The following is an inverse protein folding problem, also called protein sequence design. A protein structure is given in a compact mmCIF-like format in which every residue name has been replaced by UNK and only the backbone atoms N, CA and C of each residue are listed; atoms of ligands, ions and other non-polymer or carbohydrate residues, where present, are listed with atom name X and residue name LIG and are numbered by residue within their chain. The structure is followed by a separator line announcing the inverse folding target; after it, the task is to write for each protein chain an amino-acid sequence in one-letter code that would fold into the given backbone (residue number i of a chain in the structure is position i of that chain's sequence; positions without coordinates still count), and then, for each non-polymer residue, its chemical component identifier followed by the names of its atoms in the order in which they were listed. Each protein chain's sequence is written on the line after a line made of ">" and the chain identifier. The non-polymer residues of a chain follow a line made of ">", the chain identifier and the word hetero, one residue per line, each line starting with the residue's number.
data_IF_586785104273
#
_entry.id   IF_586785104273
#
_cell.length_a   1.000
_cell.length_b   1.000
_cell.length_c   1.000
_cell.angle_alpha   90.00
_cell.angle_beta   90.00
_cell.angle_gamma   90.00
#
_symmetry.space_group_name_H-M   'P 1'
#
loop_
_entity.id
_entity.type
_entity.pdbx_description
1 polymer ?
#
# COMPACT_ATOMS: atom_id res chain seq x y z
N UNK A 1 -10.12 -16.82 -6.34
CA UNK A 1 -11.32 -16.88 -6.26
C UNK A 1 -11.63 -17.95 -4.85
N UNK A 2 -11.96 -17.51 -3.98
CA UNK A 2 -12.17 -18.51 -3.18
C UNK A 2 -12.65 -19.99 -3.75
N UNK A 3 -12.14 -20.83 -3.24
CA UNK A 3 -13.01 -22.46 -3.45
C UNK A 3 -14.33 -22.64 -3.16
N UNK A 4 -14.30 -22.45 -1.83
CA UNK A 4 -15.88 -22.32 -0.71
C UNK A 4 -16.05 -20.77 -0.01
N UNK A 5 -16.37 -20.30 0.05
CA UNK A 5 -17.05 -18.83 1.09
C UNK A 5 -16.98 -17.66 0.42
N UNK A 6 -17.45 -16.59 0.72
CA UNK A 6 -17.64 -15.23 0.60
C UNK A 6 -16.33 -14.43 0.83
N UNK A 7 -16.32 -13.58 0.16
CA UNK A 7 -15.35 -12.23 0.34
C UNK A 7 -16.22 -10.70 0.23
N UNK A 8 -16.41 -10.54 1.47
CA UNK A 8 -17.42 -8.94 1.43
C UNK A 8 -16.35 -7.95 1.11
N UNK A 9 -16.13 -7.09 0.39
CA UNK A 9 -15.32 -5.56 0.00
C UNK A 9 -16.41 -4.58 -0.11
N UNK A 10 -16.69 -3.56 1.08
CA UNK A 10 -17.32 -2.70 0.61
C UNK A 10 -19.08 -2.93 1.03
N UNK A 11 -19.30 -3.84 1.44
CA UNK A 11 -20.78 -4.54 1.36
C UNK A 11 -20.78 -5.94 -0.17
N UNK A 12 -19.75 -5.76 -1.20
CA UNK A 12 -19.93 -6.10 -2.11
C UNK A 12 -19.22 -7.32 -1.86
N UNK A 13 -20.14 -8.73 -2.68
CA UNK A 13 -19.45 -10.07 -2.48
C UNK A 13 -18.72 -10.19 -3.74
N UNK A 14 -17.30 -10.29 -3.37
CA UNK A 14 -16.08 -9.95 -4.88
C UNK A 14 -16.15 -11.23 -5.37
N UNK A 15 -16.54 -12.31 -4.85
CA UNK A 15 -16.06 -13.51 -5.19
C UNK A 15 -17.19 -14.18 -6.42
N UNK A 16 -18.18 -13.23 -6.59
CA UNK A 16 -19.14 -13.58 -7.95
C UNK A 16 -18.90 -12.32 -8.92
N UNK A 17 -17.79 -11.36 -8.77
CA UNK A 17 -17.59 -10.53 -9.87
C UNK A 17 -17.08 -10.98 -11.31
N UNK A 18 -17.58 -10.26 -12.07
CA UNK A 18 -16.88 -10.63 -13.34
C UNK A 18 -15.11 -9.91 -13.25
N UNK A 19 -13.96 -10.07 -14.29
CA UNK A 19 -12.83 -9.73 -14.12
C UNK A 19 -12.72 -8.04 -13.76
N UNK A 20 -13.11 -7.74 -14.91
CA UNK A 20 -13.69 -6.37 -15.04
C UNK A 20 -13.83 -5.57 -13.96
N UNK A 21 -14.85 -6.37 -13.04
CA UNK A 21 -15.50 -5.31 -12.22
C UNK A 21 -14.75 -5.73 -11.06
N UNK A 22 -14.14 -7.11 -10.73
CA UNK A 22 -12.76 -6.86 -9.29
C UNK A 22 -11.52 -6.31 -10.26
N UNK A 23 -11.46 -6.08 -11.56
CA UNK A 23 -10.69 -5.16 -12.04
C UNK A 23 -10.88 -3.46 -11.26
N UNK A 24 -11.65 -3.09 -11.56
CA UNK A 24 -12.75 -1.93 -10.36
C UNK A 24 -12.40 -1.63 -9.33
N UNK A 25 -13.00 -2.79 -8.25
CA UNK A 25 -13.76 -2.99 -7.37
C UNK A 25 -11.55 -2.84 -6.64
N UNK A 26 -10.63 -3.95 -7.51
CA UNK A 26 -9.09 -3.55 -6.72
C UNK A 26 -9.01 -1.80 -7.01
N UNK A 27 -8.84 -1.67 -8.20
CA UNK A 27 -8.45 -0.04 -8.48
C UNK A 27 -9.29 1.03 -7.61
N UNK A 28 -10.22 0.98 -7.16
CA UNK A 28 -11.00 1.80 -5.78
C UNK A 28 -10.31 1.66 -4.44
N UNK A 29 -10.72 0.31 -4.57
CA UNK A 29 -10.79 0.38 -2.60
C UNK A 29 -9.61 -0.06 -2.06
N UNK A 30 -8.55 -0.52 -3.24
CA UNK A 30 -7.34 -1.31 -2.54
C UNK A 30 -5.89 -0.50 -3.11
N UNK A 31 -4.73 -0.23 -2.01
CA UNK A 31 -3.72 0.52 -2.45
C UNK A 31 -2.51 -0.76 -2.07
N UNK A 32 -1.95 -0.70 -3.05
CA UNK A 32 -0.55 -2.27 -3.07
C UNK A 32 1.03 -1.47 -2.32
N UNK A 33 1.46 -1.76 -1.50
CA UNK A 33 2.64 -1.50 -1.46
C UNK A 33 3.56 -3.10 -1.36
N UNK A 34 5.00 -2.93 -2.17
CA UNK A 34 5.33 -4.44 -2.36
C UNK A 34 6.74 -4.12 -1.27
N UNK A 35 7.61 -5.40 -1.12
CA UNK A 35 8.66 -5.09 -0.85
C UNK A 35 9.57 -4.73 -1.87
N UNK A 36 9.74 -4.87 -3.30
CA UNK A 36 10.41 -5.07 -4.38
C UNK A 36 10.07 -3.74 -4.74
N UNK A 37 9.45 -2.60 -3.88
CA UNK A 37 8.89 -1.18 -4.36
C UNK A 37 7.69 -1.25 -5.72
N UNK A 38 8.45 -2.17 -6.59
CA UNK A 38 7.23 -2.18 -7.87
C UNK A 38 7.07 -0.98 -8.86
N UNK A 39 8.62 0.21 -8.89
CA UNK A 39 8.46 1.50 -9.37
C UNK A 39 9.03 0.97 -11.16
N UNK A 40 7.87 2.29 -11.58
CA UNK A 40 8.63 2.34 -13.02
C UNK A 40 10.07 3.33 -13.26
N UNK A 41 10.94 2.21 -13.61
CA UNK A 41 12.15 2.94 -13.45
C UNK A 41 12.47 4.23 -14.62
N UNK A 42 11.53 4.54 -15.55
CA UNK A 42 11.18 5.86 -16.35
C UNK A 42 10.65 6.55 -16.39
N UNK A 43 9.74 6.70 -15.38
CA UNK A 43 8.86 7.39 -14.43
C UNK A 43 9.70 8.14 -13.57
N UNK A 44 9.64 9.80 -13.36
CA UNK A 44 9.79 10.19 -12.16
C UNK A 44 8.96 10.03 -10.87
N UNK A 45 9.00 10.27 -9.61
CA UNK A 45 8.66 10.20 -8.89
C UNK A 45 6.62 10.64 -8.67
N UNK A 46 6.71 11.95 -9.16
CA UNK A 46 5.33 11.74 -9.25
C UNK A 46 5.17 11.11 -10.36
N UNK A 47 5.18 10.84 -11.67
CA UNK A 47 4.89 9.80 -12.81
C UNK A 47 4.45 8.70 -11.94
N UNK A 48 5.15 8.26 -11.31
CA UNK A 48 4.86 6.64 -10.63
C UNK A 48 3.45 6.75 -9.46
N UNK A 49 3.78 8.12 -9.04
CA UNK A 49 2.75 8.17 -8.47
C UNK A 49 1.41 8.47 -8.92
N UNK A 50 1.04 8.61 -10.13
CA UNK A 50 -0.12 8.71 -11.27
C UNK A 50 -0.08 7.81 -11.61
N UNK A 51 0.65 6.69 -11.50
CA UNK A 51 0.00 5.43 -13.08
C UNK A 51 -1.30 5.05 -12.45
N UNK A 52 -1.57 4.82 -10.88
CA UNK A 52 -3.03 4.17 -10.92
C UNK A 52 -4.51 4.58 -11.03
N UNK A 53 -4.10 6.22 -11.40
CA UNK A 53 -4.95 6.86 -11.86
C UNK A 53 -5.45 6.94 -13.86
N UNK A 54 -4.06 6.47 -14.50
CA UNK A 54 -4.46 6.49 -15.73
C UNK A 54 -5.17 5.23 -15.77
N UNK A 55 -5.80 4.10 -14.77
CA UNK A 55 -6.93 3.18 -14.67
C UNK A 55 -8.00 3.98 -14.48
N UNK A 56 -8.41 4.49 -14.10
CA UNK A 56 -9.69 5.42 -13.57
C UNK A 56 -10.65 5.90 -15.13
N UNK A 57 -11.56 5.98 -15.18
CA UNK A 57 -12.66 6.45 -15.85
C UNK A 57 -13.69 7.05 -14.71
N UNK A 58 -14.26 8.50 -15.32
CA UNK A 58 -13.16 9.53 -15.99
C UNK A 58 -11.80 10.12 -15.59
N UNK A 59 -10.62 10.28 -16.69
CA UNK A 59 -9.60 10.50 -15.88
C UNK A 59 -9.66 11.57 -15.45
N UNK A 60 -8.75 11.93 -14.17
CA UNK A 60 -8.77 12.93 -13.06
C UNK A 60 -7.83 13.84 -13.99
N UNK A 61 -8.29 15.11 -13.99
CA UNK A 61 -7.69 16.65 -14.69
C UNK A 61 -6.43 16.80 -13.42
N UNK A 62 -6.46 17.09 -11.91
CA UNK A 62 -5.99 17.83 -11.32
C UNK A 62 -4.96 15.83 -10.60
N UNK A 63 -4.79 15.00 -11.18
CA UNK A 63 -3.57 14.24 -11.14
C UNK A 63 -2.74 14.45 -10.08
N UNK A 64 -2.01 15.21 -11.35
CA UNK A 64 -0.41 15.57 -10.86
C UNK A 64 -0.05 16.22 -9.59
N UNK A 65 -1.66 17.12 -9.16
CA UNK A 65 -1.46 18.37 -8.40
C UNK A 65 -1.87 17.10 -7.33
N UNK A 66 -2.83 16.23 -7.21
CA UNK A 66 -2.93 15.20 -6.34
C UNK A 66 -1.74 14.34 -5.78
N UNK A 67 -0.70 13.96 -6.82
CA UNK A 67 0.23 12.95 -7.04
C UNK A 67 1.51 13.91 -6.29
N UNK A 68 1.10 15.20 -6.63
CA UNK A 68 2.19 15.96 -5.70
C UNK A 68 2.16 16.24 -4.54
N UNK A 69 0.90 15.94 -3.71
CA UNK A 69 0.38 16.49 -2.80
C UNK A 69 0.73 15.18 -1.69
N UNK A 70 0.76 13.78 -2.21
CA UNK A 70 0.90 12.64 -1.84
C UNK A 70 2.49 13.06 -1.88
N UNK A 71 3.24 12.85 -2.63
CA UNK A 71 4.73 12.91 -2.63
C UNK A 71 5.42 14.01 -1.19
N UNK A 72 4.83 14.92 -0.89
CA UNK A 72 5.11 16.13 -0.11
C UNK A 72 4.70 15.27 1.08
N UNK A 73 3.18 14.54 1.47
CA UNK A 73 2.81 13.96 2.46
C UNK A 73 3.83 12.88 2.56
N UNK A 74 4.44 12.27 1.95
CA UNK A 74 5.43 11.19 2.49
C UNK A 74 6.68 11.64 2.42
N UNK A 75 7.33 13.08 2.09
CA UNK A 75 8.60 13.59 2.39
C UNK A 75 9.35 13.59 1.45
N UNK A 76 8.35 13.57 -0.19
CA UNK A 76 9.51 13.73 -1.10
C UNK A 76 9.35 14.98 -1.92
N UNK A 77 8.87 16.09 -0.90
CA UNK A 77 8.66 17.06 -2.06
C UNK A 77 10.12 17.85 -2.64
N UNK A 78 11.14 17.69 -2.14
CA UNK A 78 12.28 17.82 -2.86
C UNK A 78 12.79 16.95 -4.41
N UNK A 79 11.92 15.61 -4.23
CA UNK A 79 12.38 14.76 -4.99
C UNK A 79 11.42 14.53 -6.25
N UNK A 80 10.37 15.46 -6.78
CA UNK A 80 9.20 15.18 -7.26
C UNK A 80 9.45 14.26 -8.95
N UNK A 81 10.98 15.04 -9.07
CA UNK A 81 11.42 14.87 -10.82
C UNK A 81 12.45 14.09 -10.93
N UNK A 82 13.13 13.29 -9.74
CA UNK A 82 13.73 12.25 -9.31
C UNK A 82 13.36 10.96 -9.93
N UNK A 83 14.14 10.05 -10.33
CA UNK A 83 13.97 8.85 -10.96
C UNK A 83 14.12 7.72 -9.79
N UNK A 84 13.87 6.34 -9.82
CA UNK A 84 13.71 5.33 -8.69
C UNK A 84 15.71 5.22 -8.79
N UNK A 85 15.87 5.03 -9.88
CA UNK A 85 17.71 5.35 -9.41
C UNK A 85 18.54 6.02 -9.07
N UNK A 86 17.82 7.48 -8.59
CA UNK A 86 18.20 8.53 -8.19
C UNK A 86 17.53 8.68 -6.55
N UNK A 87 17.17 7.60 -6.08
CA UNK A 87 15.88 7.54 -4.92
C UNK A 87 16.81 6.58 -3.85
N UNK A 88 17.00 6.66 -2.78
CA UNK A 88 17.49 5.27 -1.65
C UNK A 88 16.12 4.87 -1.45
N UNK A 89 16.41 3.45 -1.08
CA UNK A 89 14.92 2.19 -0.97
C UNK A 89 13.83 2.55 -0.27
N UNK A 90 14.49 3.57 1.31
CA UNK A 90 13.50 4.04 1.91
C UNK A 90 12.29 5.11 0.75
N UNK A 91 13.36 6.32 0.47
CA UNK A 91 12.59 7.18 -0.70
C UNK A 91 12.24 6.58 -1.72
N UNK A 92 12.56 5.15 -2.37
CA UNK A 92 11.39 4.52 -3.39
C UNK A 92 10.45 3.46 -2.31
N UNK A 93 10.36 3.34 -1.29
CA UNK A 93 9.40 2.87 -0.65
C UNK A 93 8.47 3.77 -0.25
N UNK A 94 8.35 5.09 0.05
CA UNK A 94 7.93 6.13 0.13
C UNK A 94 6.97 6.48 -0.97
N UNK A 95 7.66 6.64 -2.50
CA UNK A 95 6.99 6.52 -3.33
C UNK A 95 5.95 5.85 -3.88
N UNK A 96 6.17 4.09 -3.34
CA UNK A 96 5.34 3.28 -3.27
C UNK A 96 3.99 3.05 -2.17
N UNK A 97 4.13 3.49 -1.58
CA UNK A 97 2.90 4.28 -0.02
C UNK A 97 2.54 5.36 -1.14
N UNK A 98 3.10 6.40 -1.52
CA UNK A 98 2.26 7.67 -2.26
C UNK A 98 1.39 7.16 -3.29
N UNK A 99 1.70 6.11 -4.09
CA UNK A 99 0.99 5.18 -5.39
C UNK A 99 0.09 4.60 -4.84
N UNK A 100 -0.17 4.19 -3.64
CA UNK A 100 -0.96 3.28 -3.20
C UNK A 100 -1.93 3.88 -2.45
N UNK A 101 -1.54 5.36 -2.05
CA UNK A 101 -3.11 6.18 -1.73
C UNK A 101 -3.46 6.95 -2.49
N UNK A 102 -2.99 7.10 -4.15
CA UNK A 102 -3.44 8.10 -4.96
C UNK A 102 -4.59 8.10 -5.52
N UNK A 103 -5.60 6.61 -5.29
CA UNK A 103 -6.75 6.29 -5.44
C UNK A 103 -7.83 6.69 -3.97
N UNK A 104 -7.33 6.82 -3.05
CA UNK A 104 -7.93 7.50 -1.44
C UNK A 104 -8.37 5.59 -0.98
N UNK A 105 -7.83 4.79 -1.49
CA UNK A 105 -8.18 3.45 -0.94
C UNK A 105 -8.69 3.24 0.59
N UNK A 106 -9.63 2.54 1.02
CA UNK A 106 -10.15 2.13 2.06
C UNK A 106 -9.25 1.14 2.60
N UNK A 107 -8.13 0.29 2.29
CA UNK A 107 -7.06 -0.89 2.47
C UNK A 107 -6.22 -0.61 1.71
N UNK A 108 -5.27 -0.60 2.70
CA UNK A 108 -3.71 -0.74 1.84
C UNK A 108 -3.10 -2.41 2.42
N UNK A 109 -2.90 -2.87 1.29
CA UNK A 109 -2.24 -3.93 1.45
C UNK A 109 -0.82 -4.41 1.35
N UNK A 110 0.04 -4.27 2.16
CA UNK A 110 2.05 -4.35 2.68
C UNK A 110 2.48 -5.96 2.61
N UNK A 111 3.27 -6.21 1.37
CA UNK A 111 3.83 -7.53 1.45
C UNK A 111 5.15 -6.88 1.63
N UNK A 112 5.82 -7.19 3.31
CA UNK A 112 7.01 -6.63 3.62
C UNK A 112 7.80 -5.91 3.15
N UNK A 113 6.83 -4.21 3.85
CA UNK A 113 7.03 -3.17 3.36
C UNK A 113 8.64 -2.76 3.78
N UNK A 114 9.39 -2.95 4.62
CA UNK A 114 10.23 -2.91 5.14
C UNK A 114 11.41 -3.85 5.16
N UNK A 115 11.28 -5.05 4.08
CA UNK A 115 11.97 -6.84 3.95
C UNK A 115 13.66 -6.22 3.03
N UNK A 116 13.51 -4.77 2.91
CA UNK A 116 14.85 -4.36 1.79
C UNK A 116 15.09 -3.07 2.52
N UNK A 117 15.32 -2.94 3.94
CA UNK A 117 15.71 -1.47 4.37
C UNK A 117 16.33 -1.91 5.73
N UNK A 118 16.96 -0.54 6.27
CA UNK A 118 17.85 -1.18 7.46
C UNK A 118 17.27 -0.79 8.71
N UNK A 119 17.41 -0.94 9.55
CA UNK A 119 16.43 -0.79 10.66
C UNK A 119 15.74 0.48 10.94
N UNK A 120 16.60 1.89 10.81
CA UNK A 120 16.39 3.27 10.74
C UNK A 120 15.01 4.02 9.94
N UNK A 121 15.53 3.22 8.94
CA UNK A 121 14.43 3.69 7.55
C UNK A 121 13.35 2.69 8.00
N UNK A 122 13.50 1.76 8.04
CA UNK A 122 12.27 0.82 8.22
C UNK A 122 11.68 1.31 9.75
N UNK A 123 11.64 1.47 10.62
CA UNK A 123 10.61 2.68 11.65
C UNK A 123 9.98 3.64 11.21
N UNK A 124 10.88 4.44 10.20
CA UNK A 124 10.41 5.30 9.74
C UNK A 124 9.19 5.18 8.73
N UNK A 125 9.41 4.22 7.95
CA UNK A 125 8.41 3.29 7.36
C UNK A 125 6.68 3.11 8.17
N UNK A 126 7.35 2.19 9.10
CA UNK A 126 5.75 1.90 10.35
C UNK A 126 5.46 2.71 10.63
N UNK A 127 6.47 4.30 10.84
CA UNK A 127 5.71 5.35 11.91
C UNK A 127 4.61 5.82 10.80
N UNK A 128 5.18 5.98 9.43
CA UNK A 128 4.22 6.43 8.18
C UNK A 128 3.28 5.54 7.87
N UNK A 129 3.11 4.52 7.90
CA UNK A 129 1.97 3.21 8.06
C UNK A 129 0.94 3.54 8.95
N UNK A 130 1.69 3.66 10.36
CA UNK A 130 0.83 3.87 11.90
C UNK A 130 -0.03 5.00 11.63
N UNK A 131 0.62 6.28 11.22
CA UNK A 131 0.04 7.58 10.58
C UNK A 131 -1.31 7.28 10.09
N UNK A 132 -1.18 6.43 9.02
CA UNK A 132 -2.35 6.25 7.55
C UNK A 132 -3.37 5.37 8.59
N UNK A 133 -2.79 4.61 9.39
CA UNK A 133 -3.96 3.76 9.81
C UNK A 133 -4.99 4.69 11.09
N UNK A 134 -4.35 5.47 11.76
CA UNK A 134 -4.42 6.10 12.74
C UNK A 134 -5.73 7.77 11.70
N UNK A 135 -5.06 7.77 10.49
CA UNK A 135 -6.58 8.55 10.04
C UNK A 135 -7.92 7.28 9.17
N UNK A 136 -8.15 6.41 9.62
CA UNK A 136 -8.94 5.37 9.72
C UNK A 136 -8.93 4.54 8.46
N UNK A 137 -7.51 4.14 7.78
CA UNK A 137 -7.18 3.30 7.06
C UNK A 137 -7.37 2.04 7.47
N UNK A 138 -7.73 1.09 6.55
CA UNK A 138 -6.92 -0.36 7.19
C UNK A 138 -5.81 -0.81 6.68
N UNK A 139 -4.93 -1.20 7.41
CA UNK A 139 -3.92 -1.50 7.01
C UNK A 139 -3.76 -3.38 7.14
N UNK A 140 -3.48 -4.24 5.94
CA UNK A 140 -2.82 -5.50 6.18
C UNK A 140 -1.93 -5.97 5.87
N UNK A 141 -1.00 -6.08 6.37
CA UNK A 141 0.31 -5.97 6.19
C UNK A 141 0.46 -7.81 6.47
N UNK A 142 1.41 -8.22 5.75
CA UNK A 142 2.61 -9.49 5.52
C UNK A 142 3.64 -9.31 6.15
N UNK A 143 4.01 -10.20 7.03
CA UNK A 143 5.93 -9.94 7.29
C UNK A 143 6.08 -11.24 7.98
N UNK A 144 7.43 -11.81 7.88
CA UNK A 144 8.12 -12.70 8.84
C UNK A 144 9.02 -12.34 10.00
N UNK A 145 8.65 -10.58 10.25
CA UNK A 145 9.64 -10.03 10.98
C UNK A 145 8.61 -10.06 12.34
N UNK A 146 9.12 -10.46 13.80
CA UNK A 146 8.47 -10.43 14.68
C UNK A 146 7.61 -8.90 15.09
N UNK A 147 8.68 -8.37 15.53
CA UNK A 147 8.94 -6.88 15.66
C UNK A 147 8.52 -6.16 15.14
N UNK A 148 8.01 -6.02 13.92
CA UNK A 148 7.31 -5.72 12.59
C UNK A 148 5.52 -6.05 12.85
N UNK A 149 5.55 -7.26 13.50
CA UNK A 149 4.25 -8.04 13.51
C UNK A 149 3.64 -7.02 15.05
N UNK A 150 4.39 -7.14 16.03
CA UNK A 150 4.17 -6.82 17.05
C UNK A 150 3.73 -5.03 16.99
N UNK A 151 3.90 -3.92 16.32
CA UNK A 151 3.09 -3.32 15.50
C UNK A 151 1.48 -2.80 15.24
N UNK A 152 1.19 -4.21 15.02
CA UNK A 152 -0.39 -4.46 14.07
C UNK A 152 -1.42 -4.49 15.45
N UNK A 153 -2.18 -3.79 15.66
CA UNK A 153 -3.71 -4.10 16.80
C UNK A 153 -4.08 -5.16 16.80
N UNK A 154 -3.93 -6.30 15.73
CA UNK A 154 -4.13 -7.69 15.50
C UNK A 154 -3.20 -8.67 14.56
N UNK A 155 -2.32 -9.66 15.60
CA UNK A 155 -1.60 -11.03 14.55
C UNK A 155 -2.30 -11.58 13.90
N UNK A 156 -2.24 -12.18 13.16
CA UNK A 156 -2.49 -13.68 12.47
C UNK A 156 -1.60 -14.37 12.14
N UNK A 157 -1.48 -15.52 12.79
CA UNK A 157 -0.22 -16.35 12.46
C UNK A 157 -0.37 -17.31 11.92
N UNK A 158 0.04 -17.50 10.35
CA UNK A 158 -0.10 -18.49 9.23
C UNK A 158 0.71 -19.40 9.64
N UNK A 159 0.75 -21.13 9.37
CA UNK A 159 1.06 -22.07 8.85
C UNK A 159 0.93 -22.75 8.45
N UNK A 160 1.55 -23.55 6.98
CA UNK A 160 1.04 -24.01 6.46
C UNK A 160 -0.65 -24.35 5.35
N UNK A 161 -0.60 -22.63 5.74
CA UNK A 161 -2.19 -22.57 4.79
C UNK A 161 -3.02 -22.52 5.93
N UNK A 162 -2.71 -23.10 7.37
CA UNK A 162 -3.94 -22.81 8.16
C UNK A 162 -3.65 -21.42 9.64
N UNK A 163 -4.82 -21.09 10.22
CA UNK A 163 -4.34 -20.52 11.21
C UNK A 163 -4.00 -20.94 12.22
N UNK A 164 -2.64 -20.51 12.95
CA UNK A 164 -2.71 -21.02 14.09
C UNK A 164 -2.56 -20.42 15.20
N UNK A 165 -2.81 -18.98 15.71
CA UNK A 165 -3.33 -17.87 16.00
C UNK A 165 -3.75 -16.59 16.03
N UNK A 166 -4.63 -16.37 16.49
CA UNK A 166 -4.84 -14.75 16.59
C UNK A 166 -4.62 -14.13 17.78
N UNK A 167 -4.22 -13.15 17.57
CA UNK A 167 -3.28 -12.29 18.84
C UNK A 167 -3.76 -10.89 18.51
N UNK A 168 -4.23 -10.10 20.03
CA UNK A 168 -5.08 -8.46 19.74
C UNK A 168 -3.67 -8.10 20.71
N UNK A 169 -3.20 -7.15 19.97
CA UNK A 169 -1.62 -6.32 21.13
C UNK A 169 -2.53 -5.23 21.26
N UNK A 170 -2.54 -4.89 22.91
CA UNK A 170 -3.03 -3.62 23.19
C UNK A 170 -2.41 -2.41 22.73
N UNK A 171 -3.15 -1.61 22.29
CA UNK A 171 -2.97 -0.32 21.53
C UNK A 171 -2.35 0.65 22.66
#
# INVERSE_FOLDING_TARGET
>A
RPTTGHYLLGGHDVATLSDEDLSRVRGRYLGFVFQSYNLIQQLSVVENIMVPLSYQTPIRPDGRELSTKLATLVGLAGRLDHRPSQLSGGQQQRVAIARALVNNPHVILADEPTGNLDTATSNEIMDLLDVLNNTGRTIVMVTHEPDIAERAKTVITLRDGLIQSVEQNKA
#
